data_IF_351187673011
#
_entry.id   IF_351187673011
#
_cell.length_a   1.000
_cell.length_b   1.000
_cell.length_c   1.000
_cell.angle_alpha   90.00
_cell.angle_beta   90.00
_cell.angle_gamma   90.00
#
_symmetry.space_group_name_H-M   'P 1'
#
loop_
_entity.id
_entity.type
_entity.pdbx_description
1 polymer ?
#
# COMPACT_ATOMS: atom_id res chain seq x y z
N UNK A 1 13.72 -7.19 3.26
CA UNK A 1 13.08 -7.35 2.45
C UNK A 1 12.32 -7.27 2.37
N UNK A 2 11.14 -7.19 1.18
CA UNK A 2 9.62 -7.19 1.01
C UNK A 2 9.33 -9.03 1.23
N UNK A 3 8.03 -9.16 1.61
CA UNK A 3 7.96 -10.46 2.01
C UNK A 3 7.62 -11.62 0.85
N UNK A 4 7.15 -10.90 -0.04
CA UNK A 4 6.38 -11.15 -1.45
C UNK A 4 7.43 -11.34 -2.24
N UNK A 5 8.28 -10.64 -2.46
CA UNK A 5 9.78 -11.09 -3.14
C UNK A 5 10.57 -12.04 -3.44
N UNK A 6 10.82 -13.11 -2.20
CA UNK A 6 11.21 -14.12 -1.82
C UNK A 6 11.39 -15.31 -2.72
N UNK A 7 10.50 -15.41 -4.01
CA UNK A 7 10.77 -15.85 -5.06
C UNK A 7 10.40 -15.72 -6.08
N UNK A 8 11.05 -14.27 -6.34
CA UNK A 8 10.92 -13.19 -7.47
C UNK A 8 11.82 -13.39 -8.03
N UNK A 9 12.22 -13.44 -9.43
CA UNK A 9 13.56 -12.98 -10.11
C UNK A 9 14.34 -11.35 -9.39
N UNK A 10 15.41 -11.43 -9.45
CA UNK A 10 16.33 -10.47 -9.02
C UNK A 10 15.67 -9.31 -9.97
N UNK A 11 15.13 -9.02 -10.91
CA UNK A 11 14.67 -7.65 -11.73
C UNK A 11 13.04 -7.45 -11.49
N UNK A 12 12.60 -8.77 -10.76
CA UNK A 12 10.83 -8.52 -11.10
C UNK A 12 10.32 -8.26 -9.54
N UNK A 13 11.43 -8.06 -8.14
CA UNK A 13 11.29 -7.87 -7.38
C UNK A 13 10.77 -6.54 -6.59
N UNK A 14 9.69 -6.32 -5.93
CA UNK A 14 9.33 -4.88 -5.70
C UNK A 14 10.38 -3.89 -4.63
N UNK A 15 10.96 -4.47 -3.91
CA UNK A 15 12.04 -3.74 -3.63
C UNK A 15 12.89 -2.75 -4.27
N UNK A 16 12.96 -3.70 -5.79
CA UNK A 16 13.59 -2.36 -6.47
C UNK A 16 13.06 -1.43 -7.11
N UNK A 17 11.81 -1.22 -7.18
CA UNK A 17 10.36 -0.30 -6.95
C UNK A 17 11.04 1.34 -6.02
N UNK A 18 10.88 0.43 -4.96
CA UNK A 18 11.02 1.01 -3.48
C UNK A 18 12.52 1.91 -3.54
N UNK A 19 13.46 1.51 -3.78
CA UNK A 19 14.77 1.90 -4.25
C UNK A 19 15.00 2.68 -4.83
N UNK A 20 14.51 2.79 -6.12
CA UNK A 20 14.19 3.70 -6.96
C UNK A 20 13.02 4.98 -6.81
N UNK A 21 12.32 4.64 -6.09
CA UNK A 21 11.08 5.87 -5.15
C UNK A 21 12.26 6.58 -4.06
N UNK A 22 13.01 5.79 -3.29
CA UNK A 22 13.66 6.35 -2.53
C UNK A 22 14.77 7.23 -2.93
N UNK A 23 15.36 7.15 -3.83
CA UNK A 23 16.51 7.68 -4.59
C UNK A 23 16.24 9.14 -5.73
N UNK A 24 14.56 8.88 -5.67
CA UNK A 24 13.83 10.26 -6.37
C UNK A 24 13.39 11.02 -4.89
N UNK A 25 13.64 10.16 -3.69
CA UNK A 25 12.87 11.49 -2.74
C UNK A 25 11.89 11.18 -2.05
N UNK A 26 11.03 10.24 -2.71
CA UNK A 26 9.97 9.19 -2.36
C UNK A 26 9.29 8.47 -1.34
N UNK A 27 8.70 8.64 -0.48
CA UNK A 27 8.32 7.75 0.76
C UNK A 27 6.94 7.52 0.69
N UNK A 28 6.09 6.40 0.98
CA UNK A 28 5.17 5.75 1.27
C UNK A 28 4.54 6.42 2.27
N UNK A 29 3.09 7.22 1.94
CA UNK A 29 2.77 7.62 2.70
C UNK A 29 1.93 6.97 3.90
N UNK A 30 1.40 5.53 3.85
CA UNK A 30 1.13 4.85 3.97
C UNK A 30 2.09 4.04 5.33
N UNK A 31 3.19 3.81 5.34
CA UNK A 31 4.23 3.30 5.68
C UNK A 31 5.10 4.21 6.19
N UNK A 32 4.85 5.90 6.00
CA UNK A 32 5.81 6.83 7.02
C UNK A 32 4.48 7.33 8.04
N UNK A 33 3.59 7.17 7.65
CA UNK A 33 2.18 7.74 8.78
C UNK A 33 2.20 6.35 9.75
N UNK A 34 1.84 4.99 9.44
CA UNK A 34 1.07 3.75 10.17
C UNK A 34 2.62 3.27 10.92
N UNK A 35 4.31 3.58 10.56
CA UNK A 35 5.14 3.07 11.35
C UNK A 35 5.24 1.37 10.35
N UNK A 36 4.38 1.15 9.41
CA UNK A 36 4.73 -0.37 9.32
C UNK A 36 5.56 -0.80 8.04
N UNK A 37 5.68 -2.10 8.02
CA UNK A 37 6.79 -2.18 6.87
C UNK A 37 5.81 -3.06 5.47
N UNK A 38 6.80 -2.61 4.52
CA UNK A 38 6.60 -3.39 3.31
C UNK A 38 6.30 -4.96 3.34
N UNK A 39 5.28 -5.48 2.97
CA UNK A 39 5.13 -6.52 2.88
C UNK A 39 4.18 -7.57 4.50
N UNK A 40 4.24 -6.49 5.62
CA UNK A 40 3.90 -6.86 7.07
C UNK A 40 2.64 -5.88 7.72
N UNK A 41 1.75 -5.17 6.40
CA UNK A 41 1.02 -4.54 6.31
C UNK A 41 -0.39 -5.03 7.34
N UNK A 42 -0.93 -4.49 8.16
CA UNK A 42 -2.10 -4.86 8.74
C UNK A 42 -3.23 -5.13 8.01
N UNK A 43 -3.60 -3.78 7.38
CA UNK A 43 -4.98 -3.27 6.34
C UNK A 43 -4.76 -3.81 4.83
N UNK A 44 -5.37 -4.10 4.12
CA UNK A 44 -5.62 -4.65 2.84
C UNK A 44 -6.13 -3.78 2.10
N UNK A 45 -5.84 -3.55 0.90
CA UNK A 45 -6.19 -2.43 -0.66
C UNK A 45 -7.05 -2.95 -1.53
N UNK A 46 -6.67 -4.38 -1.62
CA UNK A 46 -7.44 -5.11 -2.69
C UNK A 46 -8.15 -6.71 -1.68
N UNK A 47 -8.79 -7.20 -2.45
CA UNK A 47 -9.60 -8.18 -1.95
C UNK A 47 -10.27 -8.87 -2.93
N UNK A 48 -8.87 -10.13 -2.96
CA UNK A 48 -8.92 -11.08 -4.15
C UNK A 48 -10.49 -11.48 -4.45
N UNK A 49 -10.85 -11.90 -5.11
CA UNK A 49 -12.32 -12.65 -5.91
C UNK A 49 -12.85 -11.94 -4.69
N UNK A 50 -12.71 -10.79 -4.33
CA UNK A 50 -14.62 -10.75 -3.39
C UNK A 50 -14.44 -10.95 -2.03
N UNK A 51 -13.52 -11.46 -1.68
CA UNK A 51 -13.14 -12.36 -0.12
C UNK A 51 -12.29 -11.41 0.63
N UNK A 52 -12.65 -11.00 1.47
CA UNK A 52 -12.40 -10.92 3.13
C UNK A 52 -10.66 -10.96 3.09
N UNK A 53 -11.18 -12.53 3.76
CA UNK A 53 -9.90 -13.52 3.83
C UNK A 53 -8.42 -13.19 3.03
N UNK A 54 -8.84 -13.24 1.65
CA UNK A 54 -7.87 -12.98 0.54
C UNK A 54 -7.20 -11.54 0.23
N UNK A 55 -6.90 -10.87 1.21
CA UNK A 55 -6.62 -9.38 1.04
C UNK A 55 -4.73 -9.24 0.91
N UNK A 56 -4.85 -7.98 0.32
CA UNK A 56 -3.23 -7.63 -0.11
C UNK A 56 -3.43 -6.06 -0.20
N UNK A 57 -2.34 -5.80 0.43
CA UNK A 57 -2.12 -3.91 0.30
C UNK A 57 -0.85 -4.07 -0.64
N UNK A 58 -1.60 -3.76 -1.74
CA UNK A 58 -0.99 -3.12 -3.19
C UNK A 58 -1.02 -1.76 -4.00
N UNK A 59 -1.89 -1.19 -3.51
CA UNK A 59 -2.56 0.41 -4.05
C UNK A 59 -1.73 1.16 -2.96
N UNK A 60 -0.41 2.07 -3.53
CA UNK A 60 0.55 2.98 -2.67
C UNK A 60 0.47 4.36 -2.93
N UNK A 61 0.45 5.49 -2.16
CA UNK A 61 0.71 6.54 -2.27
C UNK A 61 2.13 6.94 -2.16
N UNK A 62 2.86 7.30 -2.76
CA UNK A 62 4.20 8.22 -2.56
C UNK A 62 4.37 9.52 -2.65
N UNK A 63 4.95 10.32 -1.47
CA UNK A 63 4.60 11.75 -1.35
C UNK A 63 6.19 12.43 -1.11
N UNK A 64 7.19 13.52 -1.77
CA UNK A 64 8.15 13.46 -1.63
C UNK A 64 8.16 13.79 0.06
N UNK A 65 9.32 13.35 0.80
CA UNK A 65 9.82 12.90 1.97
C UNK A 65 10.01 14.64 2.86
N UNK A 66 9.87 15.37 2.34
CA UNK A 66 9.83 17.06 2.55
C UNK A 66 8.17 17.23 2.89
N UNK A 67 7.40 16.40 2.26
CA UNK A 67 5.89 16.99 2.56
C UNK A 67 5.18 15.86 3.78
N UNK A 68 4.94 16.56 4.80
CA UNK A 68 4.32 15.74 5.78
C UNK A 68 3.00 15.53 5.75
N UNK A 69 2.62 13.89 6.20
CA UNK A 69 1.32 13.71 6.09
C UNK A 69 0.85 13.12 7.33
N UNK A 70 -0.24 14.34 7.28
CA UNK A 70 -1.08 14.81 8.63
C UNK A 70 -2.19 13.25 9.11
N UNK A 71 -2.66 12.43 7.77
CA UNK A 71 -3.45 11.15 7.41
C UNK A 71 -3.15 10.50 6.53
N UNK A 72 -3.48 9.20 6.61
CA UNK A 72 -3.59 7.79 5.75
C UNK A 72 -4.54 6.93 6.01
N UNK A 73 -5.55 7.01 5.48
CA UNK A 73 -7.06 6.06 5.75
C UNK A 73 -7.44 4.91 4.57
N UNK A 74 -7.68 3.94 4.74
CA UNK A 74 -8.83 3.21 3.77
C UNK A 74 -9.93 3.43 3.83
N UNK A 75 -10.30 3.15 2.79
CA UNK A 75 -12.33 2.64 2.20
C UNK A 75 -12.32 1.85 3.26
N UNK A 76 -13.80 1.62 3.77
CA UNK A 76 -13.84 0.15 3.57
C UNK A 76 -14.11 -0.91 3.32
N UNK A 77 -14.13 -2.26 3.36
CA UNK A 77 -14.77 -3.83 2.94
C UNK A 77 -15.99 -3.87 2.48
N UNK A 78 -17.18 -3.48 3.40
CA UNK A 78 -18.54 -3.29 3.57
C UNK A 78 -19.08 -2.27 2.56
N UNK A 79 -18.24 -0.98 2.33
CA UNK A 79 -18.79 -0.14 1.18
C UNK A 79 -18.54 -0.24 0.02
N UNK A 80 -17.44 -1.35 0.26
CA UNK A 80 -16.62 -0.76 -1.33
C UNK A 80 -16.76 -2.25 -2.10
N UNK A 81 -16.55 -3.27 -1.37
CA UNK A 81 -16.63 -4.93 -1.61
C UNK A 81 -17.79 -5.53 -1.68
N UNK A 82 -18.17 -5.25 -0.52
CA UNK A 82 -19.44 -6.03 -0.29
C UNK A 82 -20.87 -5.61 -1.50
N UNK A 83 -20.63 -4.11 -1.39
CA UNK A 83 -21.52 -3.48 -2.32
C UNK A 83 -21.62 -4.07 -4.01
N UNK A 84 -19.95 -4.76 -4.05
CA UNK A 84 -19.58 -4.60 -5.60
C UNK A 84 -19.29 -3.13 -6.35
N UNK A 85 -19.28 -2.60 -5.38
CA UNK A 85 -18.26 -1.25 -5.83
C UNK A 85 -16.89 -1.43 -6.83
N UNK A 86 -16.06 -1.90 -6.04
CA UNK A 86 -14.71 -2.35 -6.09
C UNK A 86 -14.13 -3.41 -5.62
N UNK A 87 -13.15 -4.44 -6.41
CA UNK A 87 -12.56 -5.41 -5.20
C UNK A 87 -11.19 -4.68 -4.51
N UNK A 88 -10.96 -3.19 -4.89
CA UNK A 88 -10.07 -2.53 -4.02
C UNK A 88 -11.41 -1.36 -3.11
N UNK A 89 -10.41 -1.14 -1.88
CA UNK A 89 -10.50 -0.03 -1.32
C UNK A 89 -9.88 1.06 -1.16
N UNK A 90 -10.36 2.53 -1.18
CA UNK A 90 -9.32 3.34 -1.58
C UNK A 90 -8.24 3.59 -0.22
N UNK A 91 -7.73 4.17 -0.72
CA UNK A 91 -6.59 4.99 0.00
C UNK A 91 -6.14 6.26 0.09
N UNK A 92 -6.56 6.83 1.04
CA UNK A 92 -6.92 8.29 1.03
C UNK A 92 -5.75 8.88 1.56
N UNK A 93 -4.82 9.81 1.40
CA UNK A 93 -4.12 10.47 2.31
C UNK A 93 -3.79 11.68 2.61
N UNK A 94 -3.68 12.53 3.64
CA UNK A 94 -4.02 14.09 3.65
C UNK A 94 -2.47 14.60 3.89
N UNK A 95 -2.00 15.96 3.15
CA UNK A 95 -0.98 16.80 3.31
C UNK A 95 -0.74 17.25 4.50
N UNK A 96 0.48 17.88 4.33
CA UNK A 96 0.84 19.41 5.35
C UNK A 96 1.93 20.15 4.53
#
# INVERSE_FOLDING_TARGET
MVSFDARRQPDAKFARVLDVLDRLGLVSAWHGHHGERFGAENASTYFHQWKRVQGFHIDYVFVPNSIAVSSAVLGSYDEFVTTRLSDHVPLTVDLC
#
